data_IF_222211967134
#
_entry.id   IF_222211967134
#
_cell.length_a   1.000
_cell.length_b   1.000
_cell.length_c   1.000
_cell.angle_alpha   90.00
_cell.angle_beta   90.00
_cell.angle_gamma   90.00
#
_symmetry.space_group_name_H-M   'P 1'
#
loop_
_entity.id
_entity.type
_entity.pdbx_description
1 polymer ?
#
# COMPACT_ATOMS: atom_id res chain seq x y z
N UNK A 1 6.09 13.23 -16.98
CA UNK A 1 5.43 12.95 -15.85
C UNK A 1 6.16 12.79 -14.36
N UNK A 2 5.70 13.28 -13.44
CA UNK A 2 6.69 13.66 -12.40
C UNK A 2 5.87 12.65 -11.31
N UNK A 3 6.56 12.46 -10.29
CA UNK A 3 6.41 11.73 -9.40
C UNK A 3 6.92 12.43 -7.83
N UNK A 4 5.81 12.47 -7.25
CA UNK A 4 6.66 13.54 -5.64
C UNK A 4 5.66 12.31 -5.09
N UNK A 5 6.79 12.76 -3.57
CA UNK A 5 6.52 11.81 -2.42
C UNK A 5 6.17 12.69 -1.68
N UNK A 6 4.85 12.80 -0.38
CA UNK A 6 4.35 13.50 0.28
C UNK A 6 3.81 13.23 1.46
N UNK A 7 4.26 13.67 2.52
CA UNK A 7 3.65 13.40 3.44
C UNK A 7 2.18 13.53 3.87
N UNK A 8 1.66 12.60 4.98
CA UNK A 8 0.07 12.72 5.26
C UNK A 8 -0.17 14.00 5.94
N UNK A 9 0.78 14.46 6.52
CA UNK A 9 0.62 15.85 7.53
C UNK A 9 0.52 17.03 6.67
N UNK A 10 1.26 16.89 5.30
CA UNK A 10 1.48 17.92 4.27
C UNK A 10 0.30 18.20 3.45
N UNK A 11 -0.70 17.39 3.17
CA UNK A 11 -1.69 17.36 2.61
C UNK A 11 -2.63 18.77 2.70
N UNK A 12 -2.28 19.57 1.19
CA UNK A 12 -3.15 20.61 1.25
C UNK A 12 -4.88 20.01 0.72
N UNK A 13 -5.69 21.21 0.95
CA UNK A 13 -6.92 20.87 0.30
C UNK A 13 -7.09 20.59 -0.99
N UNK A 14 -6.00 20.93 -2.22
CA UNK A 14 -6.28 20.66 -3.44
C UNK A 14 -5.68 18.95 -3.55
N UNK A 15 -4.95 19.19 -2.98
CA UNK A 15 -4.16 17.43 -2.77
C UNK A 15 -4.93 16.59 -2.77
N UNK A 16 -5.88 16.89 -1.41
CA UNK A 16 -6.68 16.31 -0.96
C UNK A 16 -8.13 15.89 -1.77
N UNK A 17 -8.55 16.75 -2.32
CA UNK A 17 -9.55 17.21 -3.73
C UNK A 17 -9.34 16.26 -4.62
N UNK A 18 -8.09 16.09 -5.31
CA UNK A 18 -7.47 15.39 -6.12
C UNK A 18 -7.59 13.73 -6.26
N UNK A 19 -6.96 14.14 -4.74
CA UNK A 19 -7.01 12.18 -4.42
C UNK A 19 -7.99 12.12 -3.91
N UNK A 20 -9.20 12.37 -3.55
CA UNK A 20 -10.76 11.57 -3.36
C UNK A 20 -11.11 11.62 -4.54
N UNK A 21 -11.16 12.36 -5.68
CA UNK A 21 -11.48 11.90 -7.18
C UNK A 21 -11.33 10.88 -7.63
N UNK A 22 -9.29 10.88 -7.57
CA UNK A 22 -8.73 9.71 -8.47
C UNK A 22 -9.23 8.71 -7.49
N UNK A 23 -9.16 8.10 -5.73
CA UNK A 23 -9.86 7.04 -5.19
C UNK A 23 -11.42 6.88 -5.42
N UNK A 24 -12.09 7.45 -5.79
CA UNK A 24 -13.32 7.31 -5.90
C UNK A 24 -13.44 6.55 -7.53
N UNK A 25 -12.55 7.19 -8.37
CA UNK A 25 -13.07 6.77 -9.36
C UNK A 25 -12.33 5.30 -9.73
N UNK A 26 -11.26 5.11 -8.95
CA UNK A 26 -10.51 4.01 -8.95
C UNK A 26 -11.05 2.61 -8.23
N UNK A 27 -12.02 2.91 -6.62
CA UNK A 27 -12.62 1.82 -6.39
C UNK A 27 -13.48 1.89 -6.01
N UNK A 28 -14.63 2.64 -6.70
CA UNK A 28 -15.77 2.86 -6.85
C UNK A 28 -16.85 3.08 -6.09
N UNK A 29 -18.06 2.92 -5.49
CA UNK A 29 -19.04 3.32 -4.40
C UNK A 29 -18.51 2.77 -3.19
N UNK A 30 -17.91 1.92 -2.87
CA UNK A 30 -17.20 1.20 -1.67
C UNK A 30 -16.29 2.48 -1.22
N UNK A 31 -15.09 2.96 -1.83
CA UNK A 31 -14.51 4.33 -1.50
C UNK A 31 -15.30 5.27 -0.48
N UNK A 32 -14.98 5.62 0.31
CA UNK A 32 -15.58 6.56 1.28
C UNK A 32 -15.52 7.90 0.70
N UNK A 33 -16.71 8.58 0.52
CA UNK A 33 -16.47 9.81 -0.41
C UNK A 33 -16.20 11.13 0.71
N UNK A 34 -15.75 10.85 1.70
CA UNK A 34 -15.50 11.75 2.83
C UNK A 34 -14.26 12.04 3.51
N UNK A 35 -13.38 11.31 3.01
CA UNK A 35 -12.50 10.79 3.21
C UNK A 35 -11.30 10.10 2.33
N UNK A 36 -9.91 10.40 2.47
CA UNK A 36 -8.69 9.68 1.33
C UNK A 36 -8.17 8.55 2.01
N UNK A 37 -8.87 7.71 3.00
CA UNK A 37 -8.03 7.01 3.33
C UNK A 37 -9.44 6.12 3.92
N UNK A 38 -9.01 4.40 3.70
CA UNK A 38 -10.09 3.47 3.64
C UNK A 38 -10.11 3.04 5.28
N UNK A 39 -9.13 2.44 5.93
CA UNK A 39 -9.39 2.03 7.46
C UNK A 39 -8.32 3.17 8.72
N UNK A 40 -6.77 3.53 7.85
CA UNK A 40 -6.05 4.45 9.08
C UNK A 40 -5.62 5.57 8.24
N UNK A 41 -5.25 6.23 8.11
CA UNK A 41 -3.96 7.20 7.68
C UNK A 41 -2.79 6.86 6.98
N UNK A 42 -2.48 6.85 6.10
CA UNK A 42 -0.98 6.71 5.60
C UNK A 42 -0.03 7.30 6.24
N UNK A 43 1.31 6.85 6.21
CA UNK A 43 2.58 8.01 7.01
C UNK A 43 2.77 8.94 5.09
N UNK A 44 2.96 8.29 4.54
CA UNK A 44 3.15 9.04 2.95
C UNK A 44 2.99 8.44 1.83
N UNK A 45 2.43 9.40 1.31
CA UNK A 45 2.11 9.01 -0.09
C UNK A 45 3.29 9.60 -1.73
N UNK A 46 2.71 8.64 -2.62
CA UNK A 46 3.57 8.51 -3.84
C UNK A 46 2.66 9.13 -4.79
N UNK A 47 2.93 10.44 -5.57
CA UNK A 47 1.68 11.18 -6.22
C UNK A 47 2.40 11.22 -7.59
N UNK A 48 1.46 10.54 -8.33
CA UNK A 48 1.78 10.59 -9.98
C UNK A 48 1.20 11.87 -10.86
N UNK A 49 1.73 12.74 -11.16
CA UNK A 49 1.21 13.72 -11.79
C UNK A 49 1.57 13.70 -13.02
N UNK A 50 0.56 14.25 -13.90
CA UNK A 50 0.86 14.51 -15.61
C UNK A 50 -0.05 15.67 -15.86
N UNK A 51 0.80 16.88 -16.22
CA UNK A 51 0.14 18.48 -16.65
C UNK A 51 -0.33 18.59 -15.31
N UNK A 52 -0.05 18.38 -13.80
CA UNK A 52 -0.45 19.07 -12.86
C UNK A 52 -2.00 18.58 -12.45
N UNK A 53 -2.31 17.46 -13.25
CA UNK A 53 -3.53 16.54 -12.88
C UNK A 53 -2.93 15.44 -12.11
N UNK A 54 -3.35 14.95 -10.66
CA UNK A 54 -2.91 13.56 -10.32
C UNK A 54 -3.44 12.49 -11.04
N UNK A 55 -2.77 11.41 -11.21
CA UNK A 55 -3.28 10.31 -12.80
C UNK A 55 -2.99 9.01 -11.38
N UNK A 56 -2.45 8.91 -10.43
CA UNK A 56 -2.08 7.68 -9.75
C UNK A 56 -1.26 8.19 -8.37
N UNK A 57 -1.45 6.96 -7.77
CA UNK A 57 -1.22 7.20 -6.48
C UNK A 57 -0.55 5.88 -6.07
N UNK A 58 0.50 5.84 -4.55
CA UNK A 58 0.59 4.52 -3.90
C UNK A 58 0.38 4.87 -2.56
N UNK A 59 -0.73 4.76 -1.88
CA UNK A 59 -0.49 5.24 -0.33
C UNK A 59 0.63 4.37 0.86
N UNK A 60 1.44 4.77 1.84
CA UNK A 60 2.15 3.79 2.70
C UNK A 60 2.07 3.97 3.71
N UNK A 61 2.28 2.73 4.69
CA UNK A 61 2.25 2.51 6.15
C UNK A 61 3.82 1.80 6.40
N UNK A 62 4.75 3.11 6.82
CA UNK A 62 5.76 2.19 7.40
C UNK A 62 5.38 1.37 8.83
N UNK A 63 5.69 0.00 8.95
CA UNK A 63 5.14 -0.65 10.36
C UNK A 63 6.44 -1.09 10.46
N UNK A 64 6.53 -2.13 11.77
CA UNK A 64 6.81 -3.25 12.03
C UNK A 64 5.44 -4.33 11.94
N UNK A 65 6.32 -5.80 11.78
CA UNK A 65 5.84 -7.06 11.44
C UNK A 65 6.53 -7.65 12.60
N UNK A 66 5.51 -8.95 12.62
CA UNK A 66 6.50 -10.16 13.44
C UNK A 66 6.20 -11.58 12.54
N UNK A 67 7.18 -12.00 11.73
CA UNK A 67 7.26 -12.50 11.07
C UNK A 67 8.10 -13.64 12.13
N UNK A 68 7.74 -14.94 12.19
CA UNK A 68 7.79 -16.24 12.55
C UNK A 68 8.97 -15.94 14.08
N UNK A 69 8.23 -15.27 14.79
CA UNK A 69 8.90 -14.30 16.39
C UNK A 69 9.68 -13.45 15.95
N UNK A 70 10.22 -12.96 14.99
CA UNK A 70 11.14 -11.97 14.81
C UNK A 70 10.64 -10.64 14.12
N UNK A 71 10.91 -9.51 14.82
CA UNK A 71 10.54 -8.20 13.92
C UNK A 71 10.98 -7.57 13.26
N UNK A 72 10.15 -6.90 12.19
CA UNK A 72 10.42 -7.03 10.77
C UNK A 72 10.28 -5.28 10.37
N UNK A 73 11.11 -4.94 9.26
CA UNK A 73 10.58 -3.63 9.37
C UNK A 73 10.05 -3.37 7.75
N UNK A 74 8.46 -3.37 7.89
CA UNK A 74 7.85 -3.02 7.05
C UNK A 74 7.28 -1.54 6.24
N UNK A 75 7.86 -1.55 4.54
CA UNK A 75 6.92 -1.01 4.23
C UNK A 75 5.53 -1.01 2.85
N UNK A 76 4.07 -0.93 4.01
CA UNK A 76 3.06 -1.81 3.26
C UNK A 76 2.65 -0.66 2.72
N UNK A 77 2.31 -1.20 1.43
CA UNK A 77 1.56 -0.30 0.16
C UNK A 77 0.07 -0.55 0.45
N UNK A 78 -0.83 0.97 0.38
CA UNK A 78 -2.32 0.62 0.45
C UNK A 78 -2.54 1.49 -0.55
N UNK A 79 -3.75 1.52 -1.00
CA UNK A 79 -4.93 1.89 -2.29
C UNK A 79 -3.61 2.22 -3.35
N UNK A 80 -3.02 1.25 -3.97
CA UNK A 80 -2.65 1.32 -5.33
C UNK A 80 -3.95 1.68 -6.31
N UNK A 81 -3.14 2.72 -7.13
CA UNK A 81 -4.40 3.16 -8.07
C UNK A 81 -4.07 4.02 -9.11
N UNK A 82 -4.10 4.13 -10.36
CA UNK A 82 -4.13 4.39 -11.21
C UNK A 82 -5.25 4.88 -12.12
N UNK A 83 -5.31 5.78 -12.82
CA UNK A 83 -6.49 6.95 -13.37
C UNK A 83 -7.10 5.40 -14.51
N UNK A 84 -7.80 5.40 -14.74
CA UNK A 84 -9.21 4.39 -15.56
C UNK A 84 -7.87 4.71 -17.43
N UNK A 85 -8.06 6.12 -17.67
CA UNK A 85 -7.89 7.01 -19.08
C UNK A 85 -6.24 6.71 -18.87
N UNK A 86 -5.50 6.57 -17.83
CA UNK A 86 -3.87 6.45 -17.63
C UNK A 86 -3.30 4.78 -17.25
N UNK A 87 -4.45 4.37 -17.44
CA UNK A 87 -3.74 2.97 -16.89
C UNK A 87 -3.02 2.31 -18.80
N UNK A 88 -2.20 1.38 -18.63
CA UNK A 88 -1.53 0.24 -19.74
C UNK A 88 -0.18 1.54 -20.52
N UNK A 89 0.35 2.53 -19.57
CA UNK A 89 0.81 3.39 -19.75
C UNK A 89 2.65 3.39 -18.79
N UNK A 90 2.73 2.57 -17.86
CA UNK A 90 3.73 2.23 -17.42
C UNK A 90 3.65 2.95 -15.90
N UNK A 91 2.36 3.84 -14.91
CA UNK A 91 2.64 4.54 -14.48
C UNK A 91 2.41 3.67 -12.86
N UNK A 92 2.10 2.85 -12.82
CA UNK A 92 1.72 1.98 -12.17
C UNK A 92 3.67 1.44 -11.69
N UNK A 93 4.15 1.17 -12.47
CA UNK A 93 5.42 0.51 -12.42
C UNK A 93 6.50 1.25 -12.20
N UNK A 94 6.80 2.68 -12.94
CA UNK A 94 6.81 3.89 -12.33
C UNK A 94 6.90 4.46 -10.48
N UNK A 95 5.69 4.16 -10.65
CA UNK A 95 5.21 4.45 -8.73
C UNK A 95 6.22 3.42 -7.73
N UNK A 96 5.97 1.91 -8.35
CA UNK A 96 6.99 0.99 -7.78
C UNK A 96 7.92 1.23 -7.72
N UNK A 97 8.64 1.24 -9.10
CA UNK A 97 10.19 1.66 -8.81
C UNK A 97 10.64 2.92 -7.62
N UNK A 98 9.55 4.03 -7.67
CA UNK A 98 9.88 4.94 -6.84
C UNK A 98 9.54 4.46 -5.25
N UNK A 99 8.84 3.76 -5.51
CA UNK A 99 8.51 2.89 -3.59
C UNK A 99 10.54 2.29 -3.68
N UNK A 100 11.10 1.15 -4.43
CA UNK A 100 11.69 0.71 -4.37
C UNK A 100 13.07 1.76 -3.32
N UNK A 101 13.57 2.92 -4.70
CA UNK A 101 13.93 3.82 -4.55
C UNK A 101 14.15 4.81 -3.02
N UNK A 102 12.67 5.18 -2.59
CA UNK A 102 12.25 5.12 -1.69
C UNK A 102 12.78 4.49 -0.21
N UNK A 103 12.78 2.92 -0.27
CA UNK A 103 13.34 1.83 0.57
C UNK A 103 14.53 1.85 0.80
N UNK A 104 15.61 2.29 -0.74
CA UNK A 104 17.06 2.13 -0.66
C UNK A 104 17.92 3.02 0.38
N UNK A 105 18.84 2.25 1.37
CA UNK A 105 19.34 3.03 2.71
C UNK A 105 18.51 3.54 3.82
N UNK A 106 17.01 3.01 3.61
CA UNK A 106 16.59 2.89 4.81
C UNK A 106 16.08 1.86 5.34
N UNK A 107 15.68 1.68 7.30
CA UNK A 107 15.93 0.45 7.48
C UNK A 107 14.35 0.07 7.34
N UNK A 108 14.51 -0.83 6.48
CA UNK A 108 13.42 -1.46 5.44
C UNK A 108 13.90 -2.80 4.87
N UNK A 109 13.42 -3.89 5.61
CA UNK A 109 13.40 -5.46 5.70
C UNK A 109 12.61 -5.86 4.07
N UNK A 110 11.15 -5.11 3.82
CA UNK A 110 10.29 -5.72 3.10
C UNK A 110 9.41 -4.82 2.34
N UNK A 111 8.55 -4.83 1.12
CA UNK A 111 7.30 -4.20 1.08
C UNK A 111 6.54 -5.57 0.82
N UNK A 112 5.56 -4.87 1.21
CA UNK A 112 4.29 -5.39 1.44
C UNK A 112 2.87 -5.15 1.20
N UNK A 113 2.13 -5.79 0.33
CA UNK A 113 1.15 -5.41 0.08
C UNK A 113 0.06 -6.98 -0.01
N UNK A 114 -1.29 -6.45 -0.35
CA UNK A 114 -2.48 -7.36 -0.61
C UNK A 114 -3.52 -7.02 -2.23
N UNK A 115 -3.10 -7.81 -2.97
CA UNK A 115 -3.53 -8.06 -4.43
C UNK A 115 -3.63 -9.04 -5.20
N UNK A 116 -5.51 -8.64 -5.19
CA UNK A 116 -6.46 -9.72 -5.96
C UNK A 116 -5.09 -9.94 -7.61
N UNK A 117 -4.86 -9.05 -7.87
CA UNK A 117 -4.28 -9.09 -9.13
C UNK A 117 -2.72 -9.09 -9.10
N UNK A 118 -2.35 -9.75 -9.19
CA UNK A 118 -0.29 -9.84 -9.22
C UNK A 118 -0.06 -9.40 -10.17
N UNK A 119 -0.22 -9.25 -11.41
CA UNK A 119 0.20 -9.40 -12.70
C UNK A 119 1.30 -7.92 -12.71
N UNK A 120 0.80 -6.82 -11.88
CA UNK A 120 1.20 -5.66 -12.13
C UNK A 120 2.75 -5.83 -11.14
N UNK A 121 2.57 -6.41 -9.80
CA UNK A 121 3.29 -6.61 -8.64
C UNK A 121 4.48 -7.46 -9.28
N UNK A 122 4.33 -8.78 -9.80
CA UNK A 122 4.94 -9.95 -9.96
C UNK A 122 6.24 -9.50 -11.36
N UNK A 123 5.58 -8.32 -12.20
CA UNK A 123 6.52 -8.01 -13.07
C UNK A 123 7.34 -6.73 -12.54
N UNK A 124 6.96 -6.32 -11.12
CA UNK A 124 8.12 -5.52 -10.33
C UNK A 124 8.52 -5.76 -9.39
N UNK A 125 9.00 -7.64 -9.23
CA UNK A 125 9.41 -8.07 -8.32
C UNK A 125 8.82 -8.39 -7.23
N UNK A 126 7.53 -8.32 -6.87
CA UNK A 126 6.94 -8.79 -6.02
C UNK A 126 7.00 -10.25 -6.34
N UNK A 127 6.95 -11.02 -5.09
CA UNK A 127 6.28 -13.01 -5.42
C UNK A 127 5.05 -13.06 -4.19
N UNK A 128 4.10 -13.61 -4.71
CA UNK A 128 2.52 -14.26 -4.15
C UNK A 128 3.15 -15.42 -2.87
N UNK A 129 3.21 -14.68 -1.43
CA UNK A 129 3.88 -15.75 -0.47
C UNK A 129 2.25 -16.23 0.62
N UNK A 130 2.11 -16.88 0.81
CA UNK A 130 1.25 -18.02 1.91
C UNK A 130 2.04 -17.61 3.47
N UNK A 131 1.06 -16.92 4.19
CA UNK A 131 2.29 -16.99 5.23
C UNK A 131 0.43 -16.84 6.41
N UNK A 132 0.58 -18.01 7.56
CA UNK A 132 -0.38 -17.69 8.44
C UNK A 132 -0.84 -16.51 9.16
N UNK A 133 -1.46 -15.12 8.31
CA UNK A 133 -1.67 -13.64 8.57
C UNK A 133 -2.72 -13.72 10.19
N UNK A 134 -2.40 -12.59 10.70
CA UNK A 134 -2.90 -12.81 12.08
C UNK A 134 -2.97 -10.88 11.83
N UNK A 135 -4.41 -10.38 12.40
CA UNK A 135 -4.47 -9.00 12.22
C UNK A 135 -5.68 -8.13 12.82
N UNK A 136 -5.68 -7.14 13.17
CA UNK A 136 -6.58 -6.19 13.75
C UNK A 136 -8.08 -6.40 12.61
N UNK A 137 -9.11 -6.45 12.98
CA UNK A 137 -10.33 -5.71 12.48
C UNK A 137 -10.35 -4.64 12.66
N UNK A 138 -10.74 -3.99 11.11
CA UNK A 138 -11.14 -2.69 11.77
C UNK A 138 -12.34 -2.53 10.53
N UNK A 139 -13.81 -2.12 11.07
CA UNK A 139 -14.99 -2.17 10.37
C UNK A 139 -14.82 -0.08 9.99
N UNK A 140 -14.49 -0.17 8.34
CA UNK A 140 -14.04 0.59 7.94
C UNK A 140 -15.61 1.66 8.01
N UNK A 141 -16.34 1.66 8.07
CA UNK A 141 -17.71 2.54 7.70
C UNK A 141 -18.10 3.19 9.18
N UNK A 142 -17.44 2.52 10.10
CA UNK A 142 -17.81 2.63 11.61
C UNK A 142 -16.75 3.27 11.98
N UNK A 143 -15.53 3.26 11.55
CA UNK A 143 -13.90 3.43 12.23
C UNK A 143 -14.11 2.64 13.76
N UNK A 144 -14.54 1.13 13.93
CA UNK A 144 -14.43 0.51 14.91
C UNK A 144 -13.29 -0.49 14.84
N UNK A 145 -13.11 -1.18 16.04
CA UNK A 145 -12.41 -2.62 15.71
C UNK A 145 -13.43 -3.80 16.30
N UNK A 146 -13.45 -4.84 15.60
CA UNK A 146 -14.17 -5.65 16.52
C UNK A 146 -13.56 -7.32 15.74
N UNK A 147 -12.35 -7.29 16.73
CA UNK A 147 -11.58 -8.43 17.39
C UNK A 147 -10.01 -8.74 16.14
N UNK A 148 -9.57 -9.92 16.56
CA UNK A 148 -8.81 -10.31 15.84
C UNK A 148 -8.86 -11.38 14.64
N UNK A 149 -8.40 -10.97 13.75
CA UNK A 149 -8.55 -12.45 12.57
C UNK A 149 -6.80 -13.09 12.31
N UNK A 150 -7.35 -14.61 11.88
CA UNK A 150 -6.22 -15.44 11.73
C UNK A 150 -6.57 -16.11 10.94
N UNK A 151 -5.77 -16.22 9.55
CA UNK A 151 -6.05 -16.96 8.57
C UNK A 151 -5.09 -16.74 7.61
N UNK A 152 -5.20 -17.64 6.38
CA UNK A 152 -3.96 -17.55 5.15
C UNK A 152 -4.69 -16.32 3.95
N UNK A 153 -3.99 -15.36 3.98
CA UNK A 153 -3.95 -14.49 2.97
C UNK A 153 -3.25 -14.84 1.33
N UNK A 154 -4.07 -14.98 0.70
CA UNK A 154 -4.28 -15.72 -0.78
C UNK A 154 -3.61 -14.29 -1.36
N UNK A 155 -3.61 -12.98 -1.29
CA UNK A 155 -3.14 -11.54 -1.62
C UNK A 155 -2.37 -11.29 -1.40
N UNK A 156 -1.32 -11.61 -0.20
CA UNK A 156 -0.24 -11.34 0.12
C UNK A 156 0.89 -11.17 -1.00
N UNK A 157 1.20 -10.36 -1.05
CA UNK A 157 2.37 -10.02 -1.82
C UNK A 157 3.62 -9.24 -1.38
N UNK A 158 4.32 -9.95 -1.10
CA UNK A 158 5.90 -9.67 -0.61
C UNK A 158 7.02 -8.80 -1.42
N UNK A 159 7.62 -8.07 -1.42
CA UNK A 159 9.60 -7.81 -1.95
C UNK A 159 10.47 -7.69 -0.90
N UNK A 160 11.37 -8.31 -1.28
CA UNK A 160 12.80 -8.43 -0.26
C UNK A 160 13.20 -6.68 -0.64
N UNK A 161 13.81 -5.72 0.26
CA UNK A 161 14.69 -4.41 0.27
C UNK A 161 16.19 -5.19 0.06
N UNK A 162 16.61 -5.37 0.39
CA UNK A 162 17.87 -6.34 0.56
C UNK A 162 17.97 -7.55 0.70
N UNK A 163 19.10 -8.41 0.87
CA UNK A 163 19.22 -9.54 0.84
C UNK A 163 18.44 -10.96 1.52
N UNK A 164 18.16 -10.41 2.23
CA UNK A 164 17.07 -11.46 3.41
C UNK A 164 15.55 -11.70 2.75
N UNK A 165 15.73 -13.27 2.43
CA UNK A 165 14.52 -14.00 1.42
C UNK A 165 13.44 -14.04 2.56
N UNK A 166 12.41 -13.81 1.95
CA UNK A 166 11.20 -13.90 2.78
C UNK A 166 10.99 -15.34 3.61
N UNK A 167 10.54 -15.84 4.67
CA UNK A 167 10.28 -17.01 5.05
C UNK A 167 8.82 -16.87 5.44
N UNK A 168 8.16 -18.25 4.81
CA UNK A 168 6.87 -18.69 5.07
C UNK A 168 6.46 -18.86 6.57
N UNK A 169 5.27 -19.27 7.14
CA UNK A 169 4.92 -19.33 8.41
C UNK A 169 4.33 -18.28 8.95
N UNK A 170 4.18 -18.13 10.05
CA UNK A 170 3.47 -16.99 10.86
C UNK A 170 3.98 -15.75 10.75
N UNK A 171 2.54 -14.71 10.20
CA UNK A 171 2.64 -13.16 10.06
C UNK A 171 1.97 -12.61 10.97
N UNK A 172 2.13 -11.53 12.14
CA UNK A 172 1.17 -10.98 12.80
C UNK A 172 1.67 -9.52 12.11
N UNK A 173 0.30 -9.08 11.77
CA UNK A 173 0.36 -7.30 11.31
C UNK A 173 0.83 -6.51 12.14
N UNK A 174 0.68 -6.88 13.52
CA UNK A 174 0.66 -5.89 14.72
C UNK A 174 -0.44 -5.00 14.56
N UNK A 175 -1.50 -4.98 13.62
CA UNK A 175 -1.99 -3.96 13.53
C UNK A 175 -3.35 -4.23 12.67
N UNK A 176 -3.78 -3.31 11.66
CA UNK A 176 -4.84 -3.95 10.83
C UNK A 176 -4.80 -4.50 9.01
N UNK A 177 -4.98 -5.10 8.15
CA UNK A 177 -4.99 -5.66 7.10
C UNK A 177 -5.19 -4.02 6.12
N UNK A 178 -4.22 -4.01 5.46
CA UNK A 178 -3.97 -2.60 5.06
C UNK A 178 -5.15 -2.61 3.56
#
# INVERSE_FOLDING_TARGET
MEIRTVSEYDLNGNIQDQLQRLLCECFGGDYPVNRIYFKQKPHLRFLAYKEDRLVGQIACDYRVMNLNGKPVNVLSLIDVCVSSKMRSKGIGSHLLKKTDEFCHDRDIDYIVLFADDPDLYERNGFQRVQNQCKWLKINDKNQTTYGIEHEVINELMVKAVGEKGWEEGELDLMGYLG
#
